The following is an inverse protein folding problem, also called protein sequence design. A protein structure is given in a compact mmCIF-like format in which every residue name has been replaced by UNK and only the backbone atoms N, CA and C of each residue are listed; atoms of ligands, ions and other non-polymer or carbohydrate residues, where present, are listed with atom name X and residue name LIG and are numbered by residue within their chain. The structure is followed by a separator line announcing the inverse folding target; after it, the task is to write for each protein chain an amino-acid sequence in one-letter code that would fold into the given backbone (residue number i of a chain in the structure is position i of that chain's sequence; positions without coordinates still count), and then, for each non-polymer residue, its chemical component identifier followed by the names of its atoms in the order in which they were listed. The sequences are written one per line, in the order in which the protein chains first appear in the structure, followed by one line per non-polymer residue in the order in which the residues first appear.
data_IF_674458590237
#
_entry.id   IF_674458590237
#
_cell.length_a   1.000
_cell.length_b   1.000
_cell.length_c   1.000
_cell.angle_alpha   90.00
_cell.angle_beta   90.00
_cell.angle_gamma   90.00
#
_symmetry.space_group_name_H-M   'P 1'
#
loop_
_entity.id
_entity.type
_entity.pdbx_description
1 polymer ?
#
# COMPACT_ATOMS: atom_id res chain seq x y z
N UNK A 1 3.84 -11.09 -9.42
CA UNK A 1 2.86 -11.94 -10.12
C UNK A 1 1.83 -12.70 -9.01
N UNK A 2 0.89 -12.29 -9.06
CA UNK A 2 0.32 -13.15 -7.56
C UNK A 2 -1.10 -13.95 -8.48
N UNK A 3 -1.30 -13.63 -9.64
CA UNK A 3 -2.48 -14.75 -10.34
C UNK A 3 -2.81 -16.15 -10.41
N UNK A 4 -3.39 -16.76 -9.98
CA UNK A 4 -3.34 -18.13 -10.08
C UNK A 4 -2.33 -19.09 -8.69
N UNK A 5 -1.91 -17.97 -7.74
CA UNK A 5 -0.97 -18.54 -6.28
C UNK A 5 -1.65 -18.38 -5.32
N UNK A 6 -1.83 -19.00 -4.63
CA UNK A 6 -2.46 -18.78 -2.97
C UNK A 6 -1.58 -18.10 -2.11
N UNK A 7 -1.84 -16.76 -1.36
CA UNK A 7 -0.83 -16.15 -0.89
C UNK A 7 -1.75 -15.84 0.48
N UNK A 8 -0.74 -15.10 1.16
CA UNK A 8 -1.11 -14.40 2.69
C UNK A 8 -0.70 -13.35 2.78
N UNK A 9 -2.18 -12.08 2.91
CA UNK A 9 -1.74 -11.08 3.29
C UNK A 9 -1.83 -10.56 4.36
N UNK A 10 -1.13 -10.04 5.34
CA UNK A 10 -0.53 -9.69 6.61
C UNK A 10 -1.18 -8.30 6.47
N UNK A 11 -2.15 -8.22 7.53
CA UNK A 11 -2.23 -6.91 7.99
C UNK A 11 -3.03 -6.32 9.00
N UNK A 12 -2.64 -5.11 9.64
CA UNK A 12 -2.81 -4.46 11.06
C UNK A 12 -4.54 -3.85 10.61
N UNK A 13 -5.45 -3.90 9.76
CA UNK A 13 -6.70 -3.86 9.84
C UNK A 13 -7.61 -4.50 9.66
N UNK A 14 -8.41 -4.49 11.20
CA UNK A 14 -9.40 -5.61 11.12
C UNK A 14 -10.49 -5.64 9.96
N UNK A 15 -10.89 -4.86 9.75
CA UNK A 15 -12.48 -4.37 9.30
C UNK A 15 -11.81 -5.45 7.66
N UNK A 16 -10.57 -5.61 7.33
CA UNK A 16 -10.30 -6.10 6.23
C UNK A 16 -10.13 -7.39 6.25
N UNK A 17 -10.14 -8.39 7.61
CA UNK A 17 -9.92 -9.20 7.90
C UNK A 17 -11.82 -10.36 7.63
N UNK A 18 -12.96 -9.33 7.57
CA UNK A 18 -13.99 -9.76 7.55
C UNK A 18 -14.85 -9.19 5.82
N UNK A 19 -14.10 -8.56 5.71
CA UNK A 19 -14.26 -7.81 3.81
C UNK A 19 -15.26 -8.73 3.26
N UNK A 20 -14.65 -10.16 3.08
CA UNK A 20 -15.60 -10.68 2.40
C UNK A 20 -16.83 -11.78 2.75
N UNK A 21 -17.03 -11.51 4.05
CA UNK A 21 -18.06 -11.69 5.06
C UNK A 21 -19.25 -11.46 5.57
N UNK A 22 -18.94 -9.50 4.54
CA UNK A 22 -19.79 -8.70 4.94
C UNK A 22 -21.16 -8.65 4.21
N UNK A 23 -22.18 -8.71 4.45
CA UNK A 23 -23.54 -8.75 4.01
C UNK A 23 -23.66 -7.64 2.99
N UNK A 24 -23.61 -6.45 3.92
CA UNK A 24 -24.05 -5.13 3.13
C UNK A 24 -22.87 -4.39 2.74
N UNK A 25 -21.84 -4.31 1.98
CA UNK A 25 -20.87 -3.49 1.71
C UNK A 25 -20.84 -2.03 1.04
N UNK A 26 -20.49 -1.40 1.81
CA UNK A 26 -20.42 0.45 1.18
C UNK A 26 -19.79 -0.01 -0.53
N UNK A 27 -20.07 0.73 -1.27
CA UNK A 27 -19.79 1.24 -2.55
C UNK A 27 -18.11 0.52 -3.09
N UNK A 28 -17.06 1.30 -2.02
CA UNK A 28 -16.04 1.66 -1.68
C UNK A 28 -15.58 -0.13 -1.44
N UNK A 29 -16.20 -0.81 -0.99
CA UNK A 29 -15.47 -1.96 -0.35
C UNK A 29 -16.31 -2.84 -0.77
N UNK A 30 -17.37 -2.76 -1.65
CA UNK A 30 -17.85 -3.58 -3.10
C UNK A 30 -16.62 -3.85 -4.05
N UNK A 31 -16.01 -2.50 -4.50
CA UNK A 31 -15.01 -2.50 -5.66
C UNK A 31 -13.87 -3.02 -4.80
N UNK A 32 -13.32 -2.84 -3.94
CA UNK A 32 -12.56 -3.56 -2.95
C UNK A 32 -12.69 -5.00 -3.63
N UNK A 33 -13.82 -5.42 -3.01
CA UNK A 33 -14.23 -6.96 -2.56
C UNK A 33 -14.22 -7.41 -4.12
N UNK A 34 -14.59 -7.27 -5.10
CA UNK A 34 -14.96 -7.76 -6.32
C UNK A 34 -13.42 -7.74 -6.91
N UNK A 35 -12.46 -6.64 -6.77
CA UNK A 35 -10.88 -6.83 -7.26
C UNK A 35 -10.29 -7.58 -6.78
N UNK A 36 -10.31 -7.99 -5.41
CA UNK A 36 -10.21 -8.96 -4.63
C UNK A 36 -10.72 -10.24 -4.78
N UNK A 37 -11.94 -10.71 -5.21
CA UNK A 37 -12.19 -11.88 -5.89
C UNK A 37 -11.46 -12.21 -6.60
N UNK A 38 -10.94 -12.21 -7.30
CA UNK A 38 -10.35 -12.55 -8.72
C UNK A 38 -8.90 -13.42 -8.03
N UNK A 39 -8.32 -13.57 -6.99
CA UNK A 39 -7.41 -13.96 -6.54
C UNK A 39 -7.49 -14.48 -5.14
N UNK A 40 -7.37 -15.60 -5.14
CA UNK A 40 -6.77 -16.75 -4.04
C UNK A 40 -5.81 -16.21 -2.89
N UNK A 41 -6.29 -16.12 -1.87
CA UNK A 41 -5.63 -15.45 -0.63
C UNK A 41 -6.62 -15.44 0.61
N UNK A 42 -5.69 -15.60 1.73
CA UNK A 42 -5.89 -15.55 3.75
C UNK A 42 -5.64 -14.78 3.78
N UNK A 43 -6.34 -13.76 4.62
CA UNK A 43 -5.75 -12.02 5.49
C UNK A 43 -5.84 -12.84 6.57
N UNK A 44 -4.39 -12.11 7.18
CA UNK A 44 -4.10 -12.78 8.70
C UNK A 44 -3.94 -11.41 9.35
N UNK A 45 -4.54 -10.83 10.28
CA UNK A 45 -4.53 -10.23 11.49
C UNK A 45 -3.18 -9.86 11.80
N UNK A 46 -2.19 -8.96 11.57
CA UNK A 46 -0.98 -8.87 12.28
C UNK A 46 -0.83 -7.47 13.09
N UNK A 47 -0.62 -7.39 14.35
CA UNK A 47 -0.80 -6.10 15.48
C UNK A 47 0.43 -5.16 14.34
N UNK A 48 -0.42 -3.56 14.01
CA UNK A 48 0.64 -2.72 13.77
C UNK A 48 2.55 -2.63 14.36
N UNK A 49 2.48 -3.40 15.79
CA UNK A 49 3.60 -3.03 16.08
C UNK A 49 4.91 -4.11 15.69
N UNK A 50 4.02 -5.35 15.51
CA UNK A 50 4.90 -6.21 14.40
C UNK A 50 4.84 -6.12 13.02
N UNK A 51 3.90 -5.32 12.20
CA UNK A 51 3.96 -4.77 10.86
C UNK A 51 4.93 -3.90 11.11
N UNK A 52 6.04 -3.82 11.30
CA UNK A 52 6.82 -2.46 11.24
C UNK A 52 7.65 -2.16 9.53
N UNK A 53 7.69 -3.20 8.90
CA UNK A 53 8.33 -3.42 7.60
C UNK A 53 7.41 -2.49 7.13
N UNK A 54 6.04 -2.88 6.50
CA UNK A 54 4.83 -1.82 5.89
C UNK A 54 4.97 -0.89 7.21
N UNK A 55 4.65 -0.62 7.99
CA UNK A 55 4.80 0.69 8.38
C UNK A 55 5.88 2.04 8.46
N UNK A 56 6.76 1.15 8.21
CA UNK A 56 7.88 1.90 7.99
C UNK A 56 8.21 2.23 6.47
N UNK A 57 8.02 1.45 5.55
CA UNK A 57 7.68 2.06 4.18
C UNK A 57 6.32 2.65 4.30
N UNK A 58 5.47 2.85 4.85
CA UNK A 58 4.28 3.47 4.43
C UNK A 58 4.33 4.99 4.36
N UNK A 59 5.05 5.20 5.80
CA UNK A 59 6.00 6.61 6.80
C UNK A 59 6.84 7.31 5.96
N UNK A 60 8.13 6.45 4.84
CA UNK A 60 9.24 6.56 4.24
C UNK A 60 8.59 8.28 3.44
N UNK A 61 8.83 9.11 4.34
CA UNK A 61 8.80 10.60 3.25
C UNK A 61 9.87 10.80 2.16
N UNK A 62 9.23 10.23 0.68
CA UNK A 62 9.89 10.49 -0.35
C UNK A 62 10.76 12.21 -0.86
N UNK A 63 11.04 12.39 -0.20
CA UNK A 63 12.04 13.72 -0.37
C UNK A 63 12.19 13.56 -1.92
N UNK A 64 11.59 14.32 -2.77
CA UNK A 64 11.91 14.59 -4.55
C UNK A 64 12.99 15.72 -3.99
N UNK A 65 14.03 15.67 -4.20
CA UNK A 65 15.01 16.38 -4.53
C UNK A 65 14.97 17.08 -6.08
N UNK A 66 14.12 17.97 -6.41
CA UNK A 66 14.14 18.51 -7.44
C UNK A 66 15.35 19.06 -8.16
N UNK A 67 15.99 18.42 -9.17
CA UNK A 67 17.33 18.62 -9.90
C UNK A 67 17.14 20.16 -9.96
N UNK A 68 16.59 21.02 -9.65
CA UNK A 68 16.86 22.36 -10.29
C UNK A 68 17.99 23.36 -9.36
N UNK A 69 18.88 22.88 -8.41
CA UNK A 69 19.11 23.60 -7.22
C UNK A 69 20.84 23.71 -7.43
N UNK A 70 21.57 22.84 -9.20
CA UNK A 70 22.43 22.87 -9.50
C UNK A 70 23.08 23.63 -10.90
N UNK A 71 22.13 24.36 -11.31
CA UNK A 71 22.59 25.47 -11.97
C UNK A 71 22.82 26.59 -10.88
N UNK A 72 24.59 26.51 -10.70
CA UNK A 72 25.11 27.28 -10.36
C UNK A 72 26.11 27.84 -11.52
N UNK A 73 25.61 29.46 -11.60
CA UNK A 73 26.58 30.43 -12.26
C UNK A 73 27.12 30.11 -13.23
N UNK A 74 26.69 30.15 -14.36
CA UNK A 74 28.02 30.49 -15.24
C UNK A 74 27.64 31.80 -16.61
N UNK A 75 28.39 32.88 -16.26
CA UNK A 75 28.20 34.13 -17.19
C UNK A 75 28.04 35.19 -15.99
N UNK A 76 29.21 35.61 -15.84
CA UNK A 76 29.82 37.10 -15.53
C UNK A 76 31.34 36.92 -15.12
N UNK A 77 32.08 36.82 -16.68
CA UNK A 77 32.97 37.02 -16.34
C UNK A 77 33.71 37.67 -17.92
N UNK A 78 33.20 39.12 -18.10
CA UNK A 78 33.93 39.85 -19.32
C UNK A 78 33.37 41.01 -19.04
#
# INVERSE_FOLDING_TARGET
YLYGRKFVIYTDHRPLTWLMSLKDPNSKLTRWRLKLAEYDYTVVYKKGRQNTNADALSRVKIYHKSVDSLAVNLDDND
#
